data_IF_639442740141
#
_entry.id   IF_639442740141
#
_cell.length_a   1.000
_cell.length_b   1.000
_cell.length_c   1.000
_cell.angle_alpha   90.00
_cell.angle_beta   90.00
_cell.angle_gamma   90.00
#
_symmetry.space_group_name_H-M   'P 1'
#
loop_
_entity.id
_entity.type
_entity.pdbx_description
1 polymer ?
#
# COMPACT_ATOMS: atom_id res chain seq x y z
N UNK A 1 -51.07 -5.54 -30.66
CA UNK A 1 -49.92 -4.65 -30.79
C UNK A 1 -48.83 -4.22 -29.54
N UNK A 2 -49.35 -4.70 -28.56
CA UNK A 2 -48.65 -4.16 -27.18
C UNK A 2 -47.72 -4.67 -26.43
N UNK A 3 -47.44 -6.44 -26.93
CA UNK A 3 -47.03 -6.99 -25.58
C UNK A 3 -45.28 -7.23 -25.86
N UNK A 4 -44.93 -6.47 -26.83
CA UNK A 4 -43.27 -6.51 -26.74
C UNK A 4 -42.78 -5.77 -26.39
N UNK A 5 -43.23 -4.37 -26.30
CA UNK A 5 -42.62 -3.10 -25.32
C UNK A 5 -42.15 -3.85 -23.90
N UNK A 6 -43.24 -4.33 -23.04
CA UNK A 6 -43.63 -4.58 -22.11
C UNK A 6 -42.27 -6.02 -21.20
N UNK A 7 -41.96 -6.79 -22.33
CA UNK A 7 -41.42 -8.06 -22.30
C UNK A 7 -39.65 -7.46 -22.13
N UNK A 8 -39.52 -6.74 -23.08
CA UNK A 8 -38.19 -6.29 -23.76
C UNK A 8 -37.85 -5.34 -22.27
N UNK A 9 -38.63 -4.38 -21.71
CA UNK A 9 -38.26 -3.57 -20.93
C UNK A 9 -38.02 -4.27 -19.59
N UNK A 10 -38.62 -5.32 -19.16
CA UNK A 10 -39.27 -6.02 -18.02
C UNK A 10 -37.58 -7.29 -17.58
N UNK A 11 -37.35 -7.42 -19.15
CA UNK A 11 -36.02 -8.44 -19.06
C UNK A 11 -34.90 -7.36 -18.61
N UNK A 12 -34.50 -6.42 -19.11
CA UNK A 12 -33.66 -4.91 -18.81
C UNK A 12 -33.85 -4.76 -17.64
N UNK A 13 -35.18 -4.36 -17.44
CA UNK A 13 -35.17 -4.29 -14.98
C UNK A 13 -34.92 -5.50 -14.76
N UNK A 14 -35.20 -6.96 -14.91
CA UNK A 14 -34.53 -7.95 -14.29
C UNK A 14 -32.92 -7.92 -14.16
N UNK A 15 -32.02 -7.60 -15.21
CA UNK A 15 -31.10 -7.43 -15.31
C UNK A 15 -30.23 -6.25 -14.59
N UNK A 16 -31.00 -5.31 -14.20
CA UNK A 16 -30.28 -4.45 -12.94
C UNK A 16 -31.06 -4.54 -11.51
N UNK A 17 -32.09 -5.08 -11.57
CA UNK A 17 -32.31 -6.22 -10.43
C UNK A 17 -31.37 -7.01 -9.67
N UNK A 18 -30.61 -7.91 -10.51
CA UNK A 18 -29.36 -8.66 -10.37
C UNK A 18 -28.48 -8.01 -9.35
N UNK A 19 -28.26 -6.95 -9.31
CA UNK A 19 -26.98 -6.29 -8.95
C UNK A 19 -28.17 -5.89 -6.93
N UNK A 20 -27.50 -6.10 -6.35
CA UNK A 20 -27.62 -5.97 -4.91
C UNK A 20 -27.82 -4.54 -4.09
N UNK A 21 -28.32 -4.18 -5.31
CA UNK A 21 -28.56 -2.86 -4.83
C UNK A 21 -29.78 -2.48 -5.79
N UNK A 22 -30.89 -1.71 -5.51
CA UNK A 22 -32.11 -1.29 -6.31
C UNK A 22 -31.63 -0.41 -7.56
N UNK A 23 -32.05 -0.40 -8.16
CA UNK A 23 -32.13 0.83 -9.44
C UNK A 23 -32.04 2.13 -9.50
N UNK A 24 -31.26 2.97 -9.54
CA UNK A 24 -31.48 4.54 -8.86
C UNK A 24 -32.81 5.22 -10.28
N UNK A 25 -32.87 6.11 -10.22
CA UNK A 25 -33.98 6.92 -11.12
C UNK A 25 -32.94 7.47 -12.10
N UNK A 26 -31.56 7.52 -12.27
CA UNK A 26 -30.72 7.66 -13.38
C UNK A 26 -30.66 6.26 -14.45
N UNK A 27 -30.20 5.34 -13.30
CA UNK A 27 -30.39 3.78 -14.17
C UNK A 27 -31.58 3.48 -14.87
N UNK A 28 -32.40 3.84 -14.67
CA UNK A 28 -33.80 3.94 -15.11
C UNK A 28 -33.95 4.87 -16.50
N UNK A 29 -33.54 5.86 -16.32
CA UNK A 29 -33.69 7.05 -17.36
C UNK A 29 -32.38 6.28 -18.67
N UNK A 30 -31.04 5.85 -18.17
CA UNK A 30 -30.20 5.25 -19.43
C UNK A 30 -31.12 4.17 -19.77
N UNK A 31 -31.43 3.24 -19.29
CA UNK A 31 -32.53 2.15 -20.00
C UNK A 31 -33.71 2.39 -20.80
N UNK A 32 -34.27 3.71 -19.89
CA UNK A 32 -35.53 4.00 -21.12
C UNK A 32 -34.70 4.91 -22.49
N UNK A 33 -33.54 5.37 -22.29
CA UNK A 33 -32.81 6.01 -23.48
C UNK A 33 -32.30 5.07 -24.29
N UNK A 34 -31.77 3.32 -24.17
CA UNK A 34 -31.65 2.77 -24.64
C UNK A 34 -32.45 2.13 -25.59
N UNK A 35 -33.65 1.73 -24.76
CA UNK A 35 -34.97 1.21 -24.89
C UNK A 35 -35.81 2.32 -25.92
N UNK A 36 -35.37 3.68 -26.25
CA UNK A 36 -36.51 4.80 -26.88
C UNK A 36 -36.82 4.29 -28.17
N UNK A 37 -35.84 3.78 -28.83
CA UNK A 37 -35.28 3.36 -30.48
C UNK A 37 -36.30 2.40 -30.79
N UNK A 38 -37.00 1.41 -29.91
CA UNK A 38 -37.73 0.53 -30.48
C UNK A 38 -39.10 0.43 -29.96
N UNK A 39 -39.24 1.07 -28.50
CA UNK A 39 -40.31 1.45 -28.14
C UNK A 39 -40.62 2.76 -27.64
N UNK A 40 -42.46 3.45 -28.00
CA UNK A 40 -42.36 4.92 -27.45
C UNK A 40 -42.03 5.18 -25.95
N UNK A 41 -41.99 6.37 -25.81
CA UNK A 41 -41.48 7.19 -24.85
C UNK A 41 -42.66 6.99 -23.44
N UNK A 42 -43.96 6.93 -23.86
CA UNK A 42 -44.77 7.29 -22.84
C UNK A 42 -44.86 5.44 -22.52
N UNK A 43 -45.03 4.49 -23.86
CA UNK A 43 -44.91 3.49 -22.72
C UNK A 43 -44.03 2.85 -21.63
N UNK A 44 -42.70 3.52 -22.11
CA UNK A 44 -41.54 3.31 -21.18
C UNK A 44 -41.58 3.91 -19.72
N UNK A 45 -42.20 5.32 -19.83
CA UNK A 45 -42.00 5.70 -18.43
C UNK A 45 -43.55 5.32 -17.78
N UNK A 46 -44.63 4.67 -18.50
CA UNK A 46 -45.29 4.40 -17.60
C UNK A 46 -44.65 2.65 -17.04
N UNK A 47 -44.58 2.21 -17.71
CA UNK A 47 -43.73 0.68 -17.22
C UNK A 47 -42.31 0.72 -16.01
N UNK A 48 -41.97 2.07 -16.28
CA UNK A 48 -40.85 2.23 -15.27
C UNK A 48 -41.27 3.08 -13.71
N UNK A 49 -42.71 4.17 -13.58
CA UNK A 49 -43.33 4.65 -13.09
C UNK A 49 -42.44 6.05 -13.09
N UNK A 50 -41.85 6.19 -14.02
CA UNK A 50 -40.69 7.72 -13.96
C UNK A 50 -41.75 8.96 -14.22
N UNK A 51 -41.49 9.94 -13.94
CA UNK A 51 -41.85 11.08 -14.33
C UNK A 51 -41.26 11.37 -15.47
N UNK A 52 -42.03 11.84 -16.23
CA UNK A 52 -41.27 12.23 -17.71
C UNK A 52 -40.13 14.04 -17.51
N UNK A 53 -40.49 14.59 -16.44
CA UNK A 53 -39.35 15.77 -16.04
C UNK A 53 -38.14 15.35 -15.28
N UNK A 54 -38.86 13.90 -14.70
CA UNK A 54 -36.82 12.85 -14.24
C UNK A 54 -36.12 12.32 -15.36
N UNK A 55 -36.99 12.04 -16.23
CA UNK A 55 -36.30 10.89 -17.37
C UNK A 55 -35.60 12.34 -18.34
N UNK A 56 -36.13 13.41 -18.73
CA UNK A 56 -35.50 14.80 -19.02
C UNK A 56 -34.21 14.96 -18.55
N UNK A 57 -34.25 15.45 -17.00
CA UNK A 57 -33.53 15.38 -16.49
C UNK A 57 -32.45 14.94 -16.32
N UNK A 58 -32.59 13.37 -16.02
CA UNK A 58 -31.74 12.55 -15.73
C UNK A 58 -30.91 12.50 -17.70
N UNK A 59 -31.82 12.21 -18.27
CA UNK A 59 -31.36 12.37 -19.93
C UNK A 59 -30.00 13.75 -20.43
N UNK A 60 -30.55 14.53 -19.94
CA UNK A 60 -29.74 15.73 -20.18
C UNK A 60 -28.73 15.64 -19.38
N UNK A 61 -28.54 15.34 -18.05
CA UNK A 61 -27.37 14.93 -17.65
C UNK A 61 -26.21 13.76 -17.86
N UNK A 62 -27.15 13.23 -18.73
CA UNK A 62 -26.26 11.58 -19.42
C UNK A 62 -25.38 12.09 -20.74
N UNK A 63 -25.93 13.36 -21.30
CA UNK A 63 -25.51 14.33 -22.19
C UNK A 63 -24.37 14.98 -22.19
N UNK A 64 -24.51 15.70 -20.74
CA UNK A 64 -23.25 16.30 -20.63
C UNK A 64 -22.19 16.14 -20.32
N UNK A 65 -20.84 16.42 -20.76
CA UNK A 65 -19.36 15.72 -20.25
C UNK A 65 -18.95 15.90 -18.66
N UNK A 66 -19.00 14.46 -18.68
CA UNK A 66 -18.82 14.11 -16.89
C UNK A 66 -17.65 14.84 -16.81
N UNK A 67 -18.26 15.88 -15.76
CA UNK A 67 -16.96 16.66 -14.89
C UNK A 67 -15.84 16.09 -14.34
N UNK A 68 -15.74 14.92 -14.34
CA UNK A 68 -14.40 14.43 -13.58
C UNK A 68 -13.87 13.54 -14.99
N UNK A 69 -14.28 13.69 -15.86
CA UNK A 69 -13.32 13.36 -17.00
C UNK A 69 -11.37 13.09 -16.92
N UNK A 70 -11.28 14.54 -16.59
CA UNK A 70 -9.92 14.77 -16.14
C UNK A 70 -9.19 14.30 -14.95
N UNK A 71 -9.80 14.32 -13.91
CA UNK A 71 -10.02 13.39 -12.51
C UNK A 71 -9.64 11.70 -12.83
N UNK A 72 -10.25 11.34 -13.80
CA UNK A 72 -10.01 9.69 -14.10
C UNK A 72 -8.99 9.45 -14.75
N UNK A 73 -8.49 10.54 -16.14
CA UNK A 73 -7.39 10.55 -16.34
C UNK A 73 -5.93 10.59 -15.57
N UNK A 74 -6.63 11.50 -14.78
CA UNK A 74 -5.15 11.82 -13.75
C UNK A 74 -4.99 10.76 -12.70
N UNK A 75 -6.23 10.02 -12.20
CA UNK A 75 -6.34 8.92 -11.59
C UNK A 75 -5.91 8.03 -11.97
N UNK A 76 -5.63 7.46 -13.04
CA UNK A 76 -5.30 6.24 -14.14
C UNK A 76 -3.68 6.65 -14.32
N UNK A 77 -3.08 7.93 -14.56
CA UNK A 77 -1.59 7.82 -14.46
C UNK A 77 -1.05 8.34 -13.48
N UNK A 78 -1.56 8.26 -12.00
CA UNK A 78 -1.21 8.03 -10.85
C UNK A 78 -1.25 6.58 -10.47
N UNK A 79 -1.89 5.78 -10.65
CA UNK A 79 -2.40 4.54 -10.22
C UNK A 79 -1.18 3.63 -10.96
N UNK A 80 -0.69 3.88 -12.73
CA UNK A 80 -0.11 3.24 -13.45
C UNK A 80 1.06 3.66 -12.80
N UNK A 81 1.95 4.59 -12.70
CA UNK A 81 3.10 5.49 -12.41
C UNK A 81 3.16 4.54 -10.64
N UNK A 82 2.49 4.22 -9.68
CA UNK A 82 2.78 3.58 -8.85
C UNK A 82 2.51 2.30 -8.92
N UNK A 83 2.40 1.56 -10.46
CA UNK A 83 2.50 0.24 -10.20
C UNK A 83 1.39 -0.45 -9.65
N UNK A 84 0.05 0.38 -10.15
CA UNK A 84 -1.11 -0.62 -8.89
C UNK A 84 -0.68 -0.65 -7.33
N UNK A 85 0.05 0.01 -6.75
CA UNK A 85 0.21 0.20 -5.22
C UNK A 85 -0.58 1.02 -4.23
N UNK A 86 -0.99 2.13 -4.75
CA UNK A 86 -2.13 2.99 -4.25
C UNK A 86 -3.19 2.60 -4.48
N UNK A 87 -3.88 2.73 -3.27
CA UNK A 87 -5.30 2.73 -2.70
C UNK A 87 -6.03 4.48 -2.86
N UNK A 88 -6.98 4.41 -2.64
CA UNK A 88 -7.62 5.62 -2.91
C UNK A 88 -7.45 6.97 -2.10
N UNK A 89 -6.84 6.41 -0.99
CA UNK A 89 -6.34 7.67 0.28
C UNK A 89 -5.08 8.30 -0.73
N UNK A 90 -3.78 7.47 -0.99
CA UNK A 90 -2.75 7.92 -1.13
C UNK A 90 -3.63 8.46 -2.67
N UNK A 91 -3.80 7.85 -3.72
CA UNK A 91 -4.31 8.86 -4.99
C UNK A 91 -5.02 10.13 -4.59
N UNK A 92 -5.79 10.26 -3.47
CA UNK A 92 -6.09 11.67 -2.58
C UNK A 92 -5.23 12.39 -2.97
N UNK A 93 -4.09 12.13 -1.81
CA UNK A 93 -3.68 12.97 -1.09
C UNK A 93 -1.91 13.33 -2.49
N UNK A 94 -2.26 12.35 -3.79
CA UNK A 94 -1.26 12.84 -4.76
C UNK A 94 -2.31 13.69 -5.63
N UNK A 95 -3.07 13.46 -6.08
CA UNK A 95 -4.22 14.46 -6.49
C UNK A 95 -4.29 15.79 -6.29
N UNK A 96 -4.30 15.72 -4.64
CA UNK A 96 -4.02 17.32 -3.98
C UNK A 96 -2.55 17.76 -3.92
N UNK A 97 -1.77 17.11 -3.86
CA UNK A 97 -0.23 18.20 -4.36
C UNK A 97 -0.33 18.34 -5.63
N UNK A 98 -1.21 17.15 -6.69
CA UNK A 98 -0.69 17.81 -8.24
C UNK A 98 -1.83 19.07 -8.20
N UNK A 99 -2.58 19.43 -6.86
CA UNK A 99 -3.43 20.69 -7.41
C UNK A 99 -4.67 20.24 -7.89
N UNK A 100 -5.34 19.31 -7.57
CA UNK A 100 -6.55 18.47 -8.13
C UNK A 100 -7.05 18.00 -6.72
N UNK A 101 -8.03 19.29 -6.48
CA UNK A 101 -8.60 18.90 -4.63
C UNK A 101 -10.09 18.28 -4.79
N UNK A 102 -10.24 16.55 -4.85
CA UNK A 102 -11.21 15.97 -4.31
C UNK A 102 -11.32 15.25 -2.93
N UNK A 103 -12.42 15.23 -3.15
CA UNK A 103 -12.99 14.41 -1.89
C UNK A 103 -12.60 12.97 -1.94
N UNK A 104 -11.82 12.12 -1.04
CA UNK A 104 -11.71 11.06 -0.92
C UNK A 104 -12.57 9.86 -1.09
N UNK A 105 -14.18 10.63 -0.78
CA UNK A 105 -15.16 9.44 -1.57
C UNK A 105 -15.66 9.40 -2.58
N UNK A 106 -15.39 11.08 -3.38
CA UNK A 106 -15.78 10.74 -4.85
C UNK A 106 -14.33 9.64 -5.74
N UNK A 107 -13.20 10.17 -5.15
CA UNK A 107 -11.87 9.14 -5.76
C UNK A 107 -12.23 8.20 -5.44
N UNK A 108 -12.61 7.29 -4.47
CA UNK A 108 -12.92 6.15 -4.19
C UNK A 108 -13.58 5.47 -4.91
N UNK A 109 -15.36 6.25 -5.27
CA UNK A 109 -16.26 6.02 -6.27
C UNK A 109 -15.56 5.76 -7.76
N UNK A 110 -14.46 6.81 -7.91
CA UNK A 110 -14.49 7.17 -9.24
C UNK A 110 -13.10 5.81 -9.90
N UNK A 111 -12.71 5.57 -8.85
CA UNK A 111 -11.38 4.45 -8.62
C UNK A 111 -11.87 2.87 -8.87
N UNK A 112 -13.56 2.82 -8.07
CA UNK A 112 -14.80 1.54 -8.36
C UNK A 112 -14.79 1.11 -9.55
N UNK A 113 -15.56 2.63 -10.38
CA UNK A 113 -16.06 2.79 -12.01
C UNK A 113 -14.83 2.40 -12.72
N UNK A 114 -14.03 2.54 -12.66
CA UNK A 114 -12.56 2.09 -13.16
C UNK A 114 -11.95 1.33 -12.80
N UNK A 115 -12.72 -0.22 -11.84
CA UNK A 115 -12.03 -1.45 -11.02
C UNK A 115 -10.70 -0.78 -10.88
N UNK A 116 -10.42 0.17 -10.66
CA UNK A 116 -9.00 0.67 -9.86
C UNK A 116 -9.29 -0.21 -8.52
N UNK A 117 -8.21 -0.81 -8.22
CA UNK A 117 -7.98 -1.43 -6.87
C UNK A 117 -6.63 -1.69 -6.19
N UNK A 118 -6.10 -0.98 -5.07
CA UNK A 118 -5.20 -0.96 -4.46
C UNK A 118 -4.70 -2.42 -3.94
N UNK A 119 -3.17 -3.45 -4.65
CA UNK A 119 -2.97 -4.69 -4.55
C UNK A 119 -2.70 -5.02 -3.38
N UNK A 120 -3.11 -5.87 -2.79
CA UNK A 120 -2.72 -6.36 -1.57
C UNK A 120 -2.82 -7.54 -1.36
N UNK A 121 -1.94 -8.82 -1.05
CA UNK A 121 -2.22 -9.63 -0.51
C UNK A 121 -2.40 -10.09 0.75
N UNK A 122 -2.87 -11.04 1.53
CA UNK A 122 -2.94 -11.21 3.02
C UNK A 122 -1.69 -12.32 3.15
N UNK A 123 -0.50 -11.66 4.00
CA UNK A 123 0.23 -12.92 4.08
C UNK A 123 -0.08 -13.96 5.56
N UNK A 124 0.17 -15.12 6.02
CA UNK A 124 0.23 -14.69 7.50
C UNK A 124 1.47 -15.30 7.88
N UNK A 125 1.75 -14.62 9.13
CA UNK A 125 2.77 -14.58 9.74
C UNK A 125 3.59 -15.82 10.43
N UNK A 126 4.69 -15.97 10.45
CA UNK A 126 5.11 -16.93 11.06
C UNK A 126 6.57 -16.43 12.31
N UNK A 127 6.42 -16.62 13.56
CA UNK A 127 7.66 -16.16 14.48
C UNK A 127 8.69 -17.53 14.53
N UNK A 128 9.98 -16.78 14.23
CA UNK A 128 11.37 -17.76 14.86
C UNK A 128 11.33 -17.97 16.05
N UNK A 129 12.39 -19.03 16.83
CA UNK A 129 12.58 -19.18 17.97
C UNK A 129 13.64 -19.26 17.99
N UNK A 130 14.88 -18.44 18.61
CA UNK A 130 16.22 -18.82 18.55
C UNK A 130 16.70 -18.69 19.75
N UNK A 131 18.12 -18.89 19.79
CA UNK A 131 18.82 -19.17 21.34
C UNK A 131 19.30 -18.29 21.70
N UNK A 132 19.85 -17.98 23.19
CA UNK A 132 19.98 -16.94 23.92
C UNK A 132 21.27 -16.76 23.82
N UNK A 133 21.83 -15.04 24.05
CA UNK A 133 23.01 -14.83 24.04
C UNK A 133 23.21 -13.29 24.93
N UNK A 134 23.51 -12.69 25.07
CA UNK A 134 23.54 -11.63 26.24
C UNK A 134 22.77 -10.37 25.16
N UNK A 135 21.49 -10.55 26.10
CA UNK A 135 20.67 -9.33 25.43
C UNK A 135 20.72 -7.86 26.05
N UNK A 136 20.68 -7.23 25.22
CA UNK A 136 20.40 -5.75 26.26
C UNK A 136 19.01 -5.53 26.42
N UNK A 137 18.69 -4.45 27.44
CA UNK A 137 17.73 -4.13 27.94
C UNK A 137 16.28 -3.49 26.65
N UNK A 138 15.42 -3.86 26.59
CA UNK A 138 14.40 -3.21 25.88
C UNK A 138 14.31 -1.50 26.33
N UNK A 139 14.95 -0.64 25.85
CA UNK A 139 14.88 0.97 25.93
C UNK A 139 13.84 1.48 25.22
N UNK A 140 13.70 0.94 24.26
CA UNK A 140 12.04 1.52 23.33
C UNK A 140 11.10 1.29 24.29
N UNK A 141 10.44 -0.01 25.01
CA UNK A 141 9.29 -0.03 25.22
C UNK A 141 7.85 0.00 24.88
N UNK A 142 8.17 0.19 23.44
CA UNK A 142 7.08 0.17 22.75
C UNK A 142 6.55 1.62 21.96
N UNK A 143 7.60 2.87 22.65
CA UNK A 143 7.71 4.15 22.41
C UNK A 143 8.28 4.01 21.12
N UNK A 144 7.76 3.90 20.45
CA UNK A 144 7.84 4.19 18.78
C UNK A 144 8.09 5.53 18.34
N UNK A 145 7.65 6.31 19.15
CA UNK A 145 7.87 7.90 18.86
C UNK A 145 8.99 8.15 19.05
N UNK A 146 9.29 8.96 17.71
CA UNK A 146 10.65 10.17 17.69
C UNK A 146 10.06 11.02 17.37
N UNK A 147 11.06 12.53 17.71
CA UNK A 147 10.30 14.23 17.14
C UNK A 147 11.08 14.58 16.24
N UNK A 148 12.47 13.62 16.23
CA UNK A 148 13.27 14.20 15.15
C UNK A 148 14.21 13.27 14.13
N UNK A 149 14.67 13.35 12.95
CA UNK A 149 15.39 12.25 12.64
C UNK A 149 16.54 11.66 13.32
N UNK A 150 16.71 10.39 13.31
CA UNK A 150 18.00 9.92 13.64
C UNK A 150 18.11 9.73 15.46
N UNK A 151 16.97 9.61 16.01
CA UNK A 151 16.54 9.77 17.38
C UNK A 151 16.39 7.89 17.71
N UNK A 152 15.58 7.29 16.55
CA UNK A 152 15.49 6.02 17.26
C UNK A 152 15.74 5.08 15.57
N UNK A 153 16.37 4.32 15.75
CA UNK A 153 16.28 3.73 14.62
C UNK A 153 16.13 2.15 15.32
N UNK A 154 15.15 1.32 13.93
CA UNK A 154 14.81 0.07 14.16
C UNK A 154 15.87 -0.97 13.27
N UNK A 155 15.82 -2.09 13.28
CA UNK A 155 16.57 -3.33 12.32
C UNK A 155 16.04 -4.61 12.70
N UNK A 156 15.95 -5.39 11.70
CA UNK A 156 15.52 -6.44 11.43
C UNK A 156 16.51 -7.16 10.60
N UNK A 157 16.05 -8.85 10.00
CA UNK A 157 16.35 -9.50 8.81
C UNK A 157 15.47 -10.34 8.41
N UNK A 158 14.97 -10.13 7.14
CA UNK A 158 14.07 -10.84 6.30
C UNK A 158 14.63 -11.90 5.40
N UNK A 159 13.85 -12.87 5.56
CA UNK A 159 14.50 -13.87 4.40
C UNK A 159 13.03 -13.88 3.26
N UNK A 160 13.46 -14.01 1.96
CA UNK A 160 12.59 -13.86 0.94
C UNK A 160 13.52 -15.05 0.22
N UNK A 161 12.40 -16.37 -0.22
CA UNK A 161 12.64 -17.67 -0.89
C UNK A 161 11.83 -16.99 -2.24
N UNK A 162 12.63 -17.28 -3.29
CA UNK A 162 12.17 -17.23 -4.82
C UNK A 162 12.50 -18.34 -5.26
N UNK A 163 11.61 -19.50 -5.85
CA UNK A 163 12.03 -20.87 -6.05
C UNK A 163 12.83 -21.58 -5.05
N UNK A 164 14.21 -21.81 -5.37
CA UNK A 164 14.78 -22.59 -4.35
C UNK A 164 16.00 -22.20 -3.65
N UNK A 165 15.74 -20.52 -4.05
CA UNK A 165 16.84 -19.99 -3.93
C UNK A 165 16.19 -19.06 -2.98
N UNK A 166 17.30 -18.73 -1.66
CA UNK A 166 16.84 -17.90 -0.45
C UNK A 166 18.08 -16.31 -0.91
N UNK A 167 17.14 -15.07 -0.07
CA UNK A 167 17.95 -14.24 -0.22
C UNK A 167 17.15 -13.47 1.37
N UNK A 168 18.77 -12.64 1.85
CA UNK A 168 18.45 -12.09 3.23
C UNK A 168 18.08 -10.50 2.94
N UNK A 169 17.66 -9.78 3.21
CA UNK A 169 17.37 -8.22 3.23
C UNK A 169 17.82 -7.78 5.08
N UNK A 170 18.73 -7.12 5.29
CA UNK A 170 18.71 -6.35 6.44
C UNK A 170 18.66 -4.52 6.28
N UNK A 171 17.49 -4.21 6.60
CA UNK A 171 17.77 -2.53 6.70
C UNK A 171 17.58 -2.09 8.01
N UNK A 172 18.23 -0.75 8.22
CA UNK A 172 18.00 0.30 9.32
C UNK A 172 16.92 1.03 8.80
N UNK A 173 15.33 1.20 9.30
CA UNK A 173 14.81 2.10 9.36
C UNK A 173 14.62 2.94 10.23
N UNK A 174 14.67 4.21 9.84
CA UNK A 174 14.38 5.49 11.10
C UNK A 174 12.86 5.86 11.71
N UNK A 175 12.40 5.36 12.75
CA UNK A 175 11.34 5.77 13.37
C UNK A 175 10.68 6.91 13.27
N UNK A 176 11.24 7.91 13.29
CA UNK A 176 10.58 9.42 13.04
C UNK A 176 10.28 9.10 11.52
N UNK A 177 10.43 9.23 10.59
CA UNK A 177 9.90 9.33 9.14
C UNK A 177 9.47 7.78 8.45
N UNK A 178 10.28 6.98 9.04
CA UNK A 178 9.48 5.79 8.52
C UNK A 178 11.39 5.34 7.37
N UNK A 179 11.94 5.96 6.45
CA UNK A 179 13.16 6.18 5.83
C UNK A 179 14.15 4.90 6.21
N UNK A 180 14.64 3.93 5.15
CA UNK A 180 15.22 3.16 5.02
C UNK A 180 16.88 3.69 5.20
N UNK A 181 17.52 4.11 5.98
CA UNK A 181 19.11 4.83 6.32
C UNK A 181 20.06 3.79 5.68
N UNK A 182 20.05 2.84 5.60
CA UNK A 182 20.83 2.01 5.02
C UNK A 182 19.49 0.68 4.82
N UNK A 183 20.80 -0.48 4.31
CA UNK A 183 20.26 -1.73 3.88
C UNK A 183 21.26 -2.95 3.49
N UNK A 184 21.55 -3.82 3.21
CA UNK A 184 22.20 -5.10 3.15
C UNK A 184 21.53 -5.77 2.27
N UNK A 185 21.91 -6.62 1.12
CA UNK A 185 21.14 -7.54 0.39
C UNK A 185 22.25 -8.77 0.81
N UNK A 186 22.00 -10.22 0.77
CA UNK A 186 22.98 -11.02 0.87
C UNK A 186 22.09 -12.35 0.60
N UNK A 187 22.76 -13.14 0.48
CA UNK A 187 22.55 -15.00 -0.02
C UNK A 187 22.71 -15.77 1.59
N UNK A 188 23.35 -15.27 2.73
CA UNK A 188 23.43 -14.99 4.09
C UNK A 188 23.33 -14.61 4.99
N UNK A 189 22.16 -14.99 5.99
CA UNK A 189 22.05 -14.01 7.16
C UNK A 189 23.21 -13.92 8.11
N UNK A 190 24.68 -13.39 7.85
CA UNK A 190 25.65 -13.23 8.59
C UNK A 190 25.92 -12.26 9.44
N UNK A 191 27.28 -12.52 9.94
CA UNK A 191 27.51 -10.95 10.91
C UNK A 191 28.20 -10.25 9.81
N UNK A 192 28.86 -10.66 8.83
CA UNK A 192 29.55 -9.61 7.53
C UNK A 192 28.04 -8.67 7.59
N UNK A 193 26.93 -9.40 7.25
CA UNK A 193 25.56 -8.60 6.71
C UNK A 193 24.97 -7.39 7.58
N UNK A 194 24.91 -8.07 8.73
CA UNK A 194 24.59 -6.81 9.95
C UNK A 194 25.82 -5.97 9.70
N UNK A 195 27.23 -6.02 9.70
CA UNK A 195 28.02 -5.26 9.93
C UNK A 195 28.43 -4.22 8.69
N UNK A 196 28.09 -4.83 7.35
CA UNK A 196 27.88 -3.84 6.21
C UNK A 196 26.86 -2.85 6.19
N UNK A 197 26.09 -3.23 6.92
CA UNK A 197 24.39 -2.24 7.09
C UNK A 197 24.74 -1.04 8.05
N UNK A 198 25.30 -1.32 9.15
CA UNK A 198 26.08 -0.57 9.96
C UNK A 198 27.15 0.74 9.42
N UNK A 199 28.10 0.08 9.23
CA UNK A 199 29.47 0.77 7.68
C UNK A 199 28.48 1.45 7.38
N UNK A 200 27.56 1.52 6.55
CA UNK A 200 26.72 2.22 5.47
C UNK A 200 25.87 3.40 6.12
N UNK A 201 25.25 2.95 7.14
CA UNK A 201 24.33 4.05 7.54
C UNK A 201 25.62 5.29 8.89
N UNK A 202 26.85 4.58 9.14
CA UNK A 202 27.84 5.18 9.65
C UNK A 202 28.35 6.56 8.92
N UNK A 203 28.34 6.06 7.62
CA UNK A 203 29.08 6.85 6.19
C UNK A 203 27.90 7.72 5.70
N UNK A 204 26.44 7.17 5.64
CA UNK A 204 25.62 8.10 4.88
C UNK A 204 24.99 9.26 6.02
N UNK A 205 24.92 9.11 7.30
CA UNK A 205 24.15 9.85 8.43
C UNK A 205 25.19 10.58 9.45
N UNK A 206 25.64 11.75 9.85
CA UNK A 206 25.61 11.87 10.88
C UNK A 206 24.92 11.62 11.90
N UNK A 207 25.81 10.89 12.92
CA UNK A 207 25.11 10.00 14.38
C UNK A 207 25.38 10.47 15.20
N UNK A 208 23.30 10.77 15.98
CA UNK A 208 23.72 12.36 17.25
C UNK A 208 23.75 11.33 18.36
N UNK A 209 24.47 12.00 19.52
CA UNK A 209 24.51 11.24 20.58
C UNK A 209 23.34 10.54 21.40
N UNK A 210 23.35 8.98 21.96
CA UNK A 210 22.09 8.62 22.28
C UNK A 210 21.05 8.01 21.03
N UNK A 211 21.42 7.96 19.98
CA UNK A 211 20.98 7.62 18.99
C UNK A 211 20.16 6.26 19.52
N UNK A 212 19.05 5.63 19.84
CA UNK A 212 18.84 4.54 20.58
C UNK A 212 18.84 3.26 18.68
N UNK A 213 19.02 2.30 18.95
CA UNK A 213 19.23 1.42 17.77
C UNK A 213 18.67 0.03 18.22
N UNK A 214 17.22 -0.18 17.96
CA UNK A 214 16.48 -1.47 18.27
C UNK A 214 16.48 -2.34 17.51
N UNK A 215 16.39 -3.87 17.82
CA UNK A 215 16.34 -4.92 16.73
C UNK A 215 15.90 -5.66 18.17
N UNK A 216 15.24 -7.35 17.06
CA UNK A 216 15.38 -8.47 17.93
C UNK A 216 16.24 -9.32 18.44
N UNK A 217 16.33 -9.92 19.10
CA UNK A 217 17.17 -10.91 19.38
C UNK A 217 18.54 -11.74 19.20
N UNK A 218 18.00 -11.56 17.57
CA UNK A 218 19.06 -12.41 16.66
C UNK A 218 20.65 -12.45 17.33
N UNK A 219 21.12 -13.28 16.89
CA UNK A 219 22.49 -13.79 17.38
C UNK A 219 23.20 -12.94 17.09
N UNK A 220 23.70 -12.49 15.48
CA UNK A 220 24.35 -10.93 14.86
C UNK A 220 24.29 -10.09 15.89
N UNK A 221 23.09 -9.57 16.60
CA UNK A 221 22.63 -7.86 17.04
C UNK A 221 23.40 -8.42 18.62
N UNK A 222 23.93 -9.90 19.30
CA UNK A 222 24.42 -10.03 20.16
C UNK A 222 26.06 -9.98 20.54
N UNK A 223 26.37 -10.28 18.92
CA UNK A 223 27.97 -10.86 18.97
C UNK A 223 28.90 -9.09 18.97
N UNK A 224 29.84 -9.50 20.22
CA UNK A 224 30.49 -8.55 20.37
C UNK A 224 30.93 -7.49 19.50
N UNK A 225 31.51 -7.38 18.33
CA UNK A 225 31.80 -6.68 17.47
C UNK A 225 30.75 -5.95 17.00
N UNK A 226 29.28 -6.33 16.97
CA UNK A 226 28.48 -5.29 16.90
C UNK A 226 28.10 -4.89 17.63
N UNK A 227 27.94 -4.86 18.76
CA UNK A 227 27.61 -4.00 20.39
C UNK A 227 28.76 -3.19 20.26
N UNK A 228 30.15 -3.78 20.11
CA UNK A 228 31.35 -2.61 20.15
C UNK A 228 30.85 -1.83 19.02
N UNK A 229 30.73 -1.68 17.74
CA UNK A 229 30.79 -0.51 17.06
C UNK A 229 29.61 0.11 17.31
N UNK A 230 28.67 0.06 18.02
CA UNK A 230 27.43 0.86 18.23
C UNK A 230 28.15 1.62 20.09
N UNK A 231 28.61 0.86 20.69
CA UNK A 231 29.03 1.31 21.77
C UNK A 231 30.64 2.90 20.93
N UNK A 232 31.47 2.33 20.16
CA UNK A 232 32.12 3.00 19.55
C UNK A 232 31.41 4.65 19.15
N UNK A 233 30.37 4.59 18.85
CA UNK A 233 29.49 5.68 18.27
C UNK A 233 28.37 6.18 18.98
N UNK A 234 28.49 5.72 20.28
CA UNK A 234 27.80 5.96 21.48
C UNK A 234 26.20 5.82 21.24
N UNK A 235 25.56 4.59 20.08
CA UNK A 235 24.85 4.36 19.95
C UNK A 235 24.16 3.24 20.62
N UNK A 236 23.05 3.68 22.06
CA UNK A 236 22.30 2.94 22.69
C UNK A 236 21.70 1.82 22.16
N UNK A 237 22.25 0.63 22.33
CA UNK A 237 21.40 -0.86 21.70
C UNK A 237 20.40 -0.65 22.65
N UNK A 238 18.92 -1.17 22.02
CA UNK A 238 17.98 -2.16 22.61
C UNK A 238 17.28 -3.37 21.81
N UNK A 239 17.43 -3.71 22.36
CA UNK A 239 16.54 -5.50 21.95
C UNK A 239 15.03 -5.47 22.51
N UNK A 240 14.10 -6.18 21.77
CA UNK A 240 12.71 -6.41 21.74
C UNK A 240 12.72 -7.80 23.35
N UNK A 241 11.61 -7.60 23.76
CA UNK A 241 11.75 -9.03 24.80
C UNK A 241 11.32 -10.22 23.92
N UNK A 242 11.67 -11.24 24.76
CA UNK A 242 11.53 -12.42 23.88
C UNK A 242 10.30 -13.02 23.77
N UNK A 243 9.82 -13.37 22.53
CA UNK A 243 8.76 -13.96 21.65
C UNK A 243 7.61 -12.91 21.14
N UNK A 244 8.20 -11.39 21.80
CA UNK A 244 7.22 -9.94 21.94
C UNK A 244 7.20 -9.56 20.13
N UNK A 245 6.72 -9.88 19.20
CA UNK A 245 6.89 -8.97 17.89
C UNK A 245 6.41 -8.09 17.88
N UNK A 246 5.61 -7.52 18.91
CA UNK A 246 5.30 -6.00 18.89
C UNK A 246 6.27 -4.95 19.15
N UNK A 247 7.29 -5.92 19.52
CA UNK A 247 8.50 -4.84 20.07
C UNK A 247 9.17 -4.38 19.05
N UNK A 248 8.93 -5.02 17.54
CA UNK A 248 9.50 -4.51 16.76
C UNK A 248 8.40 -4.04 15.03
N UNK A 249 7.63 -3.85 15.54
CA UNK A 249 6.12 -3.60 14.81
C UNK A 249 6.45 -2.83 13.85
N UNK A 250 7.55 -1.73 13.86
CA UNK A 250 7.62 -0.86 12.38
C UNK A 250 8.68 -1.29 11.92
N UNK A 251 9.54 -2.48 12.06
CA UNK A 251 10.15 -3.37 10.65
C UNK A 251 9.35 -4.44 10.39
N UNK A 252 8.49 -5.12 11.27
CA UNK A 252 7.57 -6.08 10.66
C UNK A 252 6.08 -5.04 9.64
N UNK A 253 5.89 -3.96 9.98
CA UNK A 253 5.25 -3.06 8.61
C UNK A 253 5.80 -3.11 7.64
N UNK A 254 6.99 -2.48 7.12
CA UNK A 254 7.79 -2.12 6.27
C UNK A 254 7.74 -3.30 5.47
N UNK A 255 8.44 -4.98 6.27
CA UNK A 255 8.39 -6.34 5.63
C UNK A 255 7.11 -6.43 4.93
N UNK A 256 5.68 -6.22 5.63
CA UNK A 256 5.16 -6.29 5.10
C UNK A 256 4.44 -5.68 3.84
N UNK A 257 4.73 -4.57 4.05
CA UNK A 257 4.46 -3.31 2.78
C UNK A 257 5.80 -4.24 1.72
N UNK A 258 6.48 -4.50 1.71
CA UNK A 258 7.58 -4.82 0.76
C UNK A 258 6.84 -5.98 -0.03
N UNK A 259 6.66 -6.79 0.99
CA UNK A 259 6.61 -8.34 0.15
C UNK A 259 5.16 -8.12 -0.45
N UNK A 260 4.37 -7.28 -0.11
CA UNK A 260 2.82 -7.17 -0.39
C UNK A 260 2.71 -6.18 -2.11
N UNK A 261 3.52 -4.91 -1.76
CA UNK A 261 3.79 -3.80 -3.08
C UNK A 261 4.86 -4.69 -3.81
N UNK A 262 5.92 -5.83 -3.72
CA UNK A 262 6.53 -6.22 -4.64
C UNK A 262 6.78 -7.52 -4.46
N UNK A 263 7.08 -8.26 -3.70
CA UNK A 263 7.08 -9.64 -3.21
C UNK A 263 5.95 -10.17 -4.16
N UNK A 264 4.73 -9.88 -3.66
CA UNK A 264 3.51 -11.32 -4.33
C UNK A 264 3.19 -10.13 -5.73
N UNK A 265 2.92 -9.01 -6.18
CA UNK A 265 2.76 -8.71 -7.37
C UNK A 265 3.17 -9.51 -8.51
N UNK A 266 4.04 -9.81 -8.63
CA UNK A 266 4.58 -10.90 -9.49
C UNK A 266 5.14 -11.78 -9.56
N UNK A 267 5.63 -12.77 -10.14
CA UNK A 267 6.48 -14.33 -10.29
C UNK A 267 7.96 -13.70 -10.26
N UNK A 268 8.59 -13.90 -10.16
CA UNK A 268 10.10 -13.90 -10.14
C UNK A 268 10.89 -15.19 -10.70
N UNK A 269 11.52 -15.05 -11.84
CA UNK A 269 12.59 -15.51 -12.21
C UNK A 269 14.09 -16.19 -11.53
N UNK A 270 14.26 -15.19 -10.73
CA UNK A 270 15.52 -15.30 -10.26
C UNK A 270 15.99 -14.31 -9.05
N UNK A 271 16.54 -14.75 -8.05
CA UNK A 271 16.48 -14.19 -6.69
C UNK A 271 17.54 -12.76 -7.14
N UNK A 272 18.28 -12.71 -7.97
CA UNK A 272 18.95 -11.65 -9.12
C UNK A 272 18.08 -10.38 -9.59
N UNK A 273 16.93 -10.91 -10.14
CA UNK A 273 16.30 -10.62 -10.46
C UNK A 273 15.12 -9.59 -9.38
N UNK A 274 14.57 -10.28 -8.76
CA UNK A 274 13.99 -9.72 -7.41
C UNK A 274 14.86 -8.56 -6.76
N UNK A 275 16.19 -8.92 -6.41
CA UNK A 275 17.27 -8.07 -5.59
C UNK A 275 17.56 -6.57 -6.20
N UNK A 276 17.21 -6.87 -7.75
CA UNK A 276 17.65 -5.45 -8.38
C UNK A 276 16.08 -4.50 -8.48
N UNK A 277 15.07 -4.99 -8.22
CA UNK A 277 14.19 -4.62 -7.79
C UNK A 277 13.70 -4.26 -6.67
N UNK A 278 14.35 -5.17 -6.20
CA UNK A 278 14.01 -4.73 -4.39
C UNK A 278 15.17 -3.46 -4.48
N UNK A 279 15.96 -3.18 -4.61
CA UNK A 279 17.12 -1.82 -4.61
C UNK A 279 16.35 -0.75 -5.17
N UNK A 280 15.14 -1.30 -6.35
CA UNK A 280 14.42 -0.11 -6.92
C UNK A 280 13.48 0.53 -6.23
N UNK A 281 12.87 -0.47 -5.22
CA UNK A 281 11.65 -0.28 -4.53
C UNK A 281 11.87 0.31 -3.54
N UNK A 282 13.77 -0.11 -2.50
CA UNK A 282 13.71 0.91 -1.42
C UNK A 282 13.87 2.46 -1.74
N UNK A 283 14.62 2.80 -2.82
CA UNK A 283 14.25 3.85 -3.34
C UNK A 283 13.38 4.47 -3.10
N UNK A 284 12.21 3.87 -4.49
CA UNK A 284 11.22 4.26 -4.62
C UNK A 284 10.02 4.70 -2.64
N UNK A 285 10.16 3.13 -2.04
CA UNK A 285 9.83 3.99 -0.71
C UNK A 285 10.50 5.01 0.34
N UNK A 286 11.70 5.46 -0.09
CA UNK A 286 12.25 6.32 0.53
C UNK A 286 11.83 8.11 -0.14
N UNK A 287 11.86 7.68 -1.27
CA UNK A 287 11.90 8.92 -2.10
C UNK A 287 9.82 9.66 -2.66
N UNK A 288 9.43 8.43 -3.07
CA UNK A 288 8.23 8.62 -3.99
C UNK A 288 7.04 8.44 -3.41
N UNK A 289 6.82 7.31 -2.41
CA UNK A 289 5.89 6.38 -1.76
C UNK A 289 5.31 7.83 -0.68
N UNK A 290 4.52 8.11 -0.53
CA UNK A 290 3.45 9.19 0.14
C UNK A 290 3.10 7.80 1.20
N UNK A 291 3.59 8.63 2.59
CA UNK A 291 3.67 8.33 3.96
C UNK A 291 2.44 9.15 5.09
N UNK A 292 0.55 8.30 4.16
CA UNK A 292 -0.11 9.58 5.19
C UNK A 292 0.14 9.39 6.85
N UNK A 293 0.89 9.05 7.86
CA UNK A 293 1.23 9.58 8.86
C UNK A 293 1.83 10.28 9.39
N UNK A 294 3.01 11.10 8.34
CA UNK A 294 4.27 12.33 7.88
C UNK A 294 2.99 13.41 8.14
#
# INVERSE_FOLDING_TARGET
KGTGGGECSVKKSEGLSRSKRSPSQRDWAEAIQELRQEHGLEILLEKTGMARSTYYYHTKRLSEPDGYDDARAAIRKIYDHHKGRYGYRRITSQLSNDGIHLNHKTVQKLMVEMSLYGRRKKAKYKSYKGEIGKVAPNVIDRDFIATAPNQKWTTDVTEVKIKDNKIYLSPILDMFNGEIISYTISYHPDLKMAMSRLDKAFRKTDIPEGLILHSDQGWHYQHMRYQKALKDKHIVQSMSRKGNCLDNAMMENFFGLMKSELLYLQEWDSVEQFAKELVKYIRYYNNDRIKLRL
#
